data_IF_628826001073
#
_entry.id   IF_628826001073
#
_cell.length_a   1.000
_cell.length_b   1.000
_cell.length_c   1.000
_cell.angle_alpha   90.00
_cell.angle_beta   90.00
_cell.angle_gamma   90.00
#
_symmetry.space_group_name_H-M   'P 1'
#
loop_
_entity.id
_entity.type
_entity.pdbx_description
1 polymer ?
#
# COMPACT_ATOMS: atom_id res chain seq x y z
N UNK A 1 -23.48 -34.12 -9.74
CA UNK A 1 -23.08 -32.91 -10.57
C UNK A 1 -21.41 -32.86 -10.58
N UNK A 2 -20.28 -32.23 -9.70
CA UNK A 2 -19.36 -32.29 -9.77
C UNK A 2 -18.71 -33.26 -10.22
N UNK A 3 -19.12 -34.55 -9.82
CA UNK A 3 -18.30 -35.87 -9.62
C UNK A 3 -18.81 -36.04 -11.13
N UNK A 4 -19.14 -36.25 -12.02
CA UNK A 4 -19.59 -36.22 -13.33
C UNK A 4 -19.06 -35.31 -14.36
N UNK A 5 -18.63 -33.80 -13.77
CA UNK A 5 -17.53 -33.47 -14.76
C UNK A 5 -15.65 -33.91 -14.26
N UNK A 6 -15.84 -34.13 -13.23
CA UNK A 6 -14.63 -34.76 -13.03
C UNK A 6 -13.99 -36.28 -13.79
N UNK A 7 -14.91 -36.87 -13.95
CA UNK A 7 -14.96 -38.33 -14.50
C UNK A 7 -14.81 -38.01 -15.93
N UNK A 8 -14.96 -36.83 -16.32
CA UNK A 8 -14.98 -36.42 -18.01
C UNK A 8 -13.53 -35.55 -17.94
N UNK A 9 -12.80 -34.85 -16.99
CA UNK A 9 -12.07 -34.09 -17.39
C UNK A 9 -10.59 -34.67 -17.06
N UNK A 10 -9.76 -34.39 -18.01
CA UNK A 10 -7.92 -34.64 -18.17
C UNK A 10 -7.57 -33.89 -18.13
N UNK A 11 -6.81 -34.11 -16.85
CA UNK A 11 -5.50 -32.78 -17.12
C UNK A 11 -5.07 -31.97 -18.10
N UNK A 12 -4.54 -32.20 -19.34
CA UNK A 12 -5.10 -31.18 -19.85
C UNK A 12 -6.02 -30.56 -19.92
N UNK A 13 -7.44 -30.79 -20.10
CA UNK A 13 -8.34 -29.27 -20.15
C UNK A 13 -7.82 -28.19 -18.91
N UNK A 14 -6.83 -29.00 -18.09
CA UNK A 14 -6.93 -27.50 -16.52
C UNK A 14 -5.12 -27.67 -16.27
N UNK A 15 -4.69 -26.65 -17.66
CA UNK A 15 -3.40 -26.54 -17.95
C UNK A 15 -2.82 -25.44 -16.76
N UNK A 16 -1.90 -25.95 -16.34
CA UNK A 16 -0.97 -25.14 -15.41
C UNK A 16 -0.74 -23.75 -15.50
N UNK A 17 -0.81 -22.96 -14.70
CA UNK A 17 -0.76 -21.47 -14.77
C UNK A 17 0.28 -20.50 -14.04
N UNK A 18 1.00 -21.58 -13.25
CA UNK A 18 2.27 -21.39 -12.78
C UNK A 18 3.61 -21.95 -13.27
N UNK A 19 4.38 -21.12 -13.16
CA UNK A 19 5.72 -21.47 -13.82
C UNK A 19 6.22 -22.77 -12.81
N UNK A 20 6.74 -24.13 -13.81
CA UNK A 20 7.07 -25.44 -13.12
C UNK A 20 8.13 -25.07 -12.05
N UNK A 21 8.93 -24.33 -11.79
CA UNK A 21 9.89 -23.95 -11.12
C UNK A 21 9.55 -23.79 -9.90
N UNK A 22 8.37 -22.64 -9.58
CA UNK A 22 7.69 -22.33 -8.87
C UNK A 22 6.40 -23.68 -7.96
N UNK A 23 6.01 -24.33 -8.81
CA UNK A 23 5.43 -25.60 -8.54
C UNK A 23 6.00 -26.58 -7.69
N UNK A 24 7.37 -27.00 -8.30
CA UNK A 24 8.51 -27.34 -8.02
C UNK A 24 9.18 -26.68 -6.18
N UNK A 25 9.57 -25.95 -6.37
CA UNK A 25 10.29 -25.46 -5.44
C UNK A 25 9.00 -25.49 -4.16
N UNK A 26 7.62 -24.87 -4.26
CA UNK A 26 6.94 -24.85 -3.64
C UNK A 26 6.33 -26.56 -2.37
N UNK A 27 6.81 -27.27 -3.43
CA UNK A 27 5.73 -28.26 -3.52
C UNK A 27 4.25 -28.67 -3.34
N UNK A 28 3.75 -27.95 -4.81
CA UNK A 28 2.76 -27.35 -4.79
C UNK A 28 2.19 -28.37 -5.56
N UNK A 29 0.58 -28.52 -5.32
CA UNK A 29 0.23 -29.58 -6.14
C UNK A 29 -0.35 -29.45 -7.79
N UNK A 30 -0.54 -29.67 -8.64
CA UNK A 30 -0.58 -29.50 -9.83
C UNK A 30 -1.85 -29.06 -9.88
N UNK A 31 -2.51 -27.85 -10.76
CA UNK A 31 -3.93 -27.21 -10.71
C UNK A 31 -5.02 -28.18 -11.03
N UNK A 32 -4.97 -29.20 -11.52
CA UNK A 32 -5.81 -30.34 -11.22
C UNK A 32 -6.05 -30.75 -10.20
N UNK A 33 -5.01 -31.59 -10.21
CA UNK A 33 -4.99 -32.74 -8.78
C UNK A 33 -5.59 -31.57 -7.15
N UNK A 34 -5.15 -30.12 -7.35
CA UNK A 34 -6.19 -29.35 -6.60
C UNK A 34 -6.80 -29.08 -6.78
N UNK A 35 -7.40 -28.68 -7.91
CA UNK A 35 -9.27 -28.27 -8.27
C UNK A 35 -9.94 -29.56 -7.78
N UNK A 36 -9.36 -31.14 -7.66
CA UNK A 36 -10.23 -32.16 -7.73
C UNK A 36 -9.69 -32.45 -6.04
N UNK A 37 -9.06 -32.65 -5.88
CA UNK A 37 -8.83 -32.66 -4.19
C UNK A 37 -9.95 -31.78 -3.10
N UNK A 38 -9.97 -30.25 -3.94
CA UNK A 38 -10.85 -29.65 -3.11
C UNK A 38 -12.35 -29.64 -2.80
N UNK A 39 -12.53 -30.81 -3.77
CA UNK A 39 -14.22 -31.40 -4.12
C UNK A 39 -13.94 -32.77 -3.46
N UNK A 40 -12.94 -33.27 -3.80
CA UNK A 40 -13.02 -35.00 -3.56
C UNK A 40 -11.18 -35.20 -2.81
N UNK A 41 -11.56 -35.06 -1.67
CA UNK A 41 -10.32 -35.25 -0.68
C UNK A 41 -10.49 -36.54 0.05
N UNK A 42 -9.23 -37.25 -0.58
CA UNK A 42 -8.73 -38.56 -0.20
C UNK A 42 -8.66 -38.43 1.59
N UNK A 43 -7.93 -37.54 1.88
CA UNK A 43 -7.59 -37.11 3.39
C UNK A 43 -7.90 -35.52 3.69
N UNK A 44 -7.42 -35.32 5.45
CA UNK A 44 -7.32 -33.93 5.38
C UNK A 44 -5.66 -33.05 5.02
N UNK A 45 -4.82 -34.17 4.89
CA UNK A 45 -3.60 -33.36 4.07
C UNK A 45 -3.40 -33.27 2.73
N UNK A 46 -4.44 -34.00 2.06
CA UNK A 46 -4.24 -33.30 0.72
C UNK A 46 -5.49 -32.13 0.05
N UNK A 47 -6.42 -32.37 1.28
CA UNK A 47 -6.64 -31.10 1.30
C UNK A 47 -6.65 -29.81 1.83
N UNK A 48 -5.62 -29.98 2.83
CA UNK A 48 -4.96 -28.68 3.31
C UNK A 48 -3.84 -28.33 2.21
N UNK A 49 -3.60 -29.09 1.55
CA UNK A 49 -2.02 -29.32 0.38
C UNK A 49 -3.26 -28.23 -1.62
N UNK A 50 -4.19 -29.26 -1.41
CA UNK A 50 -5.34 -28.15 -2.33
C UNK A 50 -5.78 -27.10 -1.84
N UNK A 51 -5.88 -26.49 -0.62
CA UNK A 51 -6.25 -25.58 -0.28
C UNK A 51 -5.15 -23.96 -0.43
N UNK A 52 -4.02 -24.55 0.09
CA UNK A 52 -2.68 -24.08 -0.04
C UNK A 52 -2.40 -23.54 -1.51
N UNK A 53 -1.94 -24.54 -2.36
CA UNK A 53 -1.84 -24.56 -3.69
C UNK A 53 -3.27 -23.33 -4.20
N UNK A 54 -4.26 -23.35 -3.73
CA UNK A 54 -5.39 -22.34 -4.81
C UNK A 54 -5.28 -20.93 -4.42
N UNK A 55 -4.85 -21.20 -2.92
CA UNK A 55 -4.52 -19.80 -2.27
C UNK A 55 -3.28 -18.78 -2.70
N UNK A 56 -2.50 -19.89 -2.83
CA UNK A 56 -1.41 -19.10 -3.19
C UNK A 56 -1.25 -19.28 -4.71
N UNK A 57 -2.20 -19.52 -5.84
CA UNK A 57 -2.03 -19.40 -7.25
C UNK A 57 -2.88 -17.96 -7.25
N UNK A 58 -4.11 -17.56 -6.24
CA UNK A 58 -5.00 -16.55 -6.16
C UNK A 58 -4.10 -15.54 -6.06
N UNK A 59 -3.44 -15.26 -5.11
CA UNK A 59 -2.44 -14.68 -4.40
C UNK A 59 -0.92 -14.13 -4.99
N UNK A 60 -0.91 -14.57 -6.06
CA UNK A 60 0.40 -14.87 -6.67
C UNK A 60 -0.13 -13.71 -8.16
N UNK A 61 -0.83 -14.22 -8.66
CA UNK A 61 -1.27 -13.43 -9.90
C UNK A 61 -2.08 -12.32 -9.74
N UNK A 62 -2.70 -12.61 -8.35
CA UNK A 62 -3.27 -10.77 -7.56
C UNK A 62 -1.79 -10.02 -7.68
N UNK A 63 -0.77 -10.49 -6.68
CA UNK A 63 0.44 -9.93 -6.43
C UNK A 63 1.09 -9.28 -7.84
N UNK A 64 1.19 -10.20 -8.66
CA UNK A 64 1.94 -10.61 -10.08
C UNK A 64 1.16 -9.05 -10.83
N UNK A 65 0.02 -9.14 -10.80
CA UNK A 65 -0.89 -7.89 -11.55
C UNK A 65 -0.37 -6.49 -10.83
N UNK A 66 -0.30 -6.61 -9.44
CA UNK A 66 0.12 -5.43 -9.10
C UNK A 66 1.63 -4.55 -9.33
N UNK A 67 2.23 -5.62 -9.47
CA UNK A 67 3.29 -5.58 -9.85
C UNK A 67 3.79 -5.02 -11.01
N UNK A 68 2.95 -5.49 -12.08
CA UNK A 68 2.79 -4.89 -13.26
C UNK A 68 2.51 -3.70 -13.31
N UNK A 69 1.27 -3.13 -12.97
CA UNK A 69 0.56 -1.81 -12.56
C UNK A 69 1.94 -0.89 -12.18
N UNK A 70 2.33 -1.15 -11.17
CA UNK A 70 3.60 -0.57 -10.37
C UNK A 70 4.21 0.15 -11.44
N UNK A 71 5.18 -1.16 -12.10
CA UNK A 71 6.08 -1.00 -13.23
C UNK A 71 5.67 -0.26 -14.72
N UNK A 72 4.20 -0.52 -14.95
CA UNK A 72 4.02 0.62 -16.12
C UNK A 72 3.68 2.07 -15.25
N UNK A 73 2.77 1.99 -14.23
CA UNK A 73 3.38 3.48 -13.73
C UNK A 73 4.40 4.06 -13.60
N UNK A 74 5.39 3.42 -13.18
CA UNK A 74 6.76 3.88 -13.07
C UNK A 74 7.62 4.45 -14.13
N UNK A 75 7.09 3.87 -15.50
CA UNK A 75 7.62 3.88 -16.56
C UNK A 75 6.96 5.22 -17.57
N UNK A 76 6.00 5.57 -17.13
CA UNK A 76 4.56 6.00 -17.86
C UNK A 76 4.53 7.78 -17.19
N UNK A 77 4.73 7.99 -16.02
CA UNK A 77 4.74 9.53 -15.32
C UNK A 77 5.73 9.71 -14.82
N UNK A 78 6.63 11.17 -15.12
CA UNK A 78 7.67 11.66 -14.24
C UNK A 78 7.04 12.41 -13.41
N UNK A 79 7.65 11.76 -11.96
CA UNK A 79 6.76 12.76 -10.84
C UNK A 79 7.76 13.65 -10.82
N UNK A 80 7.17 14.95 -9.07
CA UNK A 80 8.08 16.14 -8.88
C UNK A 80 8.95 15.35 -8.47
N UNK A 81 10.38 15.85 -8.17
CA UNK A 81 11.10 15.95 -7.01
C UNK A 81 11.28 16.67 -5.69
N UNK A 82 11.16 16.47 -4.79
CA UNK A 82 11.39 17.24 -3.43
C UNK A 82 12.67 17.39 -2.47
N UNK A 83 13.67 17.78 -3.26
CA UNK A 83 15.50 17.33 -2.71
C UNK A 83 15.47 17.67 -1.39
N UNK A 84 15.01 18.76 -1.34
CA UNK A 84 15.49 20.28 -0.23
C UNK A 84 14.29 19.80 1.16
N UNK A 85 14.73 19.48 2.33
CA UNK A 85 14.07 19.77 3.54
C UNK A 85 14.33 21.22 3.96
N UNK A 86 13.57 22.21 4.04
CA UNK A 86 13.76 23.45 4.10
C UNK A 86 13.36 23.74 5.37
N UNK A 87 12.75 24.83 5.84
CA UNK A 87 12.65 25.70 7.31
C UNK A 87 10.91 25.31 7.53
N UNK A 88 10.48 24.95 6.67
CA UNK A 88 8.60 24.82 7.29
C UNK A 88 9.18 23.32 7.93
N UNK A 89 9.66 22.59 7.59
CA UNK A 89 9.90 20.83 8.14
C UNK A 89 10.71 21.13 9.48
N UNK A 90 11.84 21.53 8.88
CA UNK A 90 13.22 21.57 10.09
C UNK A 90 12.53 22.55 11.39
N UNK A 91 11.48 23.72 11.36
CA UNK A 91 11.01 24.13 12.15
C UNK A 91 9.92 23.43 13.34
N UNK A 92 9.16 22.69 12.34
CA UNK A 92 7.88 21.83 12.75
C UNK A 92 8.31 20.91 13.31
N UNK A 93 9.56 20.59 12.96
CA UNK A 93 10.21 19.05 13.55
C UNK A 93 10.97 19.37 15.10
N UNK A 94 11.44 20.70 15.31
CA UNK A 94 12.53 21.11 16.22
C UNK A 94 11.53 21.68 17.02
N UNK A 95 10.33 22.29 17.18
CA UNK A 95 9.84 23.24 17.69
C UNK A 95 8.16 23.43 18.03
N UNK A 96 7.52 22.85 16.90
CA UNK A 96 6.13 22.23 16.67
C UNK A 96 5.79 21.06 17.71
N UNK A 97 6.03 20.25 17.16
CA UNK A 97 5.92 18.17 17.46
C UNK A 97 6.03 18.62 18.83
N UNK A 98 5.21 18.11 19.92
CA UNK A 98 5.21 18.00 20.97
C UNK A 98 5.79 16.88 22.02
N UNK A 99 5.91 16.30 21.31
CA UNK A 99 6.53 14.68 21.65
C UNK A 99 7.49 14.03 20.84
N UNK A 100 8.65 13.01 21.21
CA UNK A 100 9.51 12.72 20.66
C UNK A 100 8.80 11.77 19.34
N UNK A 101 8.64 11.64 18.04
CA UNK A 101 9.06 10.96 17.49
C UNK A 101 9.33 9.07 17.73
N UNK A 102 8.50 7.92 17.12
CA UNK A 102 8.86 6.74 17.76
C UNK A 102 10.23 6.52 16.25
N UNK A 103 10.45 5.67 17.10
CA UNK A 103 11.80 4.78 15.95
C UNK A 103 11.17 4.09 14.82
N UNK A 104 9.65 3.74 14.60
CA UNK A 104 8.84 3.53 13.24
C UNK A 104 8.55 4.73 12.38
N UNK A 105 8.19 6.07 13.20
CA UNK A 105 8.14 7.57 12.30
C UNK A 105 9.06 7.68 11.90
N UNK A 106 10.22 7.80 12.64
CA UNK A 106 11.16 8.32 12.14
C UNK A 106 12.22 7.48 10.79
N UNK A 107 11.92 6.25 10.70
CA UNK A 107 12.19 4.90 9.99
C UNK A 107 11.34 5.66 8.63
N UNK A 108 10.04 5.29 8.50
CA UNK A 108 8.78 5.72 7.92
C UNK A 108 9.04 7.17 7.25
N UNK A 109 9.98 8.14 7.86
CA UNK A 109 9.59 9.35 7.09
C UNK A 109 11.21 9.39 6.58
N UNK A 110 12.17 8.68 6.80
CA UNK A 110 13.58 8.71 5.84
C UNK A 110 12.78 8.06 4.60
N UNK A 111 12.32 6.86 4.83
CA UNK A 111 11.46 6.16 3.20
C UNK A 111 11.10 7.58 2.33
N UNK A 112 10.14 7.62 3.32
CA UNK A 112 8.73 9.04 2.17
C UNK A 112 10.49 10.11 1.49
N UNK A 113 10.86 10.61 2.38
CA UNK A 113 11.97 11.67 2.19
C UNK A 113 12.84 10.96 0.72
N UNK A 114 13.22 9.20 0.92
CA UNK A 114 13.90 9.09 -0.05
C UNK A 114 13.17 8.64 -1.38
N UNK A 115 11.93 8.40 -1.33
CA UNK A 115 10.97 8.33 -2.50
C UNK A 115 10.71 9.82 -2.76
N UNK A 116 10.22 11.09 -2.06
CA UNK A 116 9.87 11.68 -2.75
C UNK A 116 11.10 12.89 -3.43
N UNK A 117 12.22 12.51 -2.82
CA UNK A 117 14.04 12.82 -3.71
C UNK A 117 14.26 12.54 -4.95
N UNK A 118 12.92 11.39 -5.47
CA UNK A 118 13.20 10.77 -7.00
C UNK A 118 11.94 11.42 -7.74
N UNK A 119 12.80 11.64 -8.77
CA UNK A 119 10.90 12.29 -10.05
C UNK A 119 10.29 11.10 -11.13
N UNK A 120 9.98 10.21 -9.27
CA UNK A 120 9.33 9.22 -9.80
C UNK A 120 7.90 9.24 -8.61
N UNK A 121 6.67 9.01 -8.76
CA UNK A 121 5.59 9.63 -8.38
C UNK A 121 5.66 8.01 -7.09
N UNK A 122 5.48 8.83 -5.73
CA UNK A 122 5.30 8.20 -4.87
C UNK A 122 3.99 7.52 -4.51
N UNK A 123 3.96 6.52 -4.32
CA UNK A 123 3.19 5.66 -3.84
C UNK A 123 3.00 4.50 -2.71
N UNK A 124 3.15 5.03 -1.42
CA UNK A 124 2.96 4.40 -0.16
C UNK A 124 1.47 4.09 0.58
N UNK A 125 1.21 2.77 0.94
CA UNK A 125 0.35 2.91 2.35
C UNK A 125 1.16 2.86 3.42
N UNK A 126 1.03 4.05 4.09
CA UNK A 126 0.90 3.82 5.54
C UNK A 126 0.22 2.78 6.54
N UNK A 127 0.30 1.72 7.27
CA UNK A 127 -0.25 1.17 7.66
C UNK A 127 0.22 1.91 9.43
N UNK A 128 -0.82 1.44 10.47
CA UNK A 128 -0.37 1.28 11.66
C UNK A 128 -1.62 1.70 12.56
N UNK A 129 -1.91 1.41 13.57
CA UNK A 129 -2.80 1.18 14.94
C UNK A 129 -3.59 3.01 14.87
N UNK A 130 -4.97 2.55 15.65
CA UNK A 130 -5.32 4.29 15.95
C UNK A 130 -4.54 4.91 16.77
N UNK A 131 -4.01 6.25 16.82
CA UNK A 131 -3.67 6.83 18.16
C UNK A 131 -1.83 7.02 17.28
N UNK A 132 -1.44 5.91 16.05
CA UNK A 132 0.16 5.68 15.63
C UNK A 132 0.73 6.77 15.29
N UNK A 133 -0.20 8.02 15.27
CA UNK A 133 0.48 9.23 14.33
C UNK A 133 0.12 9.11 13.44
N UNK A 134 -0.28 8.65 12.41
CA UNK A 134 0.02 8.13 11.16
C UNK A 134 -0.58 9.75 10.13
N UNK A 135 -1.72 10.64 10.51
CA UNK A 135 -1.68 12.02 10.18
C UNK A 135 -0.23 12.94 10.20
N UNK A 136 0.35 13.35 11.13
CA UNK A 136 1.42 13.55 11.76
C UNK A 136 2.49 13.31 10.68
N UNK A 137 2.45 12.02 10.25
CA UNK A 137 3.92 11.52 9.14
C UNK A 137 3.07 12.38 7.80
N UNK A 138 2.01 11.96 7.98
CA UNK A 138 1.47 12.86 6.96
C UNK A 138 1.62 14.52 5.83
N UNK A 139 1.43 15.18 7.27
CA UNK A 139 1.52 16.41 7.64
C UNK A 139 3.32 16.54 7.21
N UNK A 140 4.11 15.74 8.00
CA UNK A 140 5.56 16.29 7.69
C UNK A 140 5.65 16.30 6.16
N UNK A 141 5.60 14.55 6.03
CA UNK A 141 5.05 14.90 4.17
C UNK A 141 5.01 15.75 2.99
N UNK A 142 3.64 16.58 3.83
CA UNK A 142 3.40 17.66 3.23
C UNK A 142 3.84 18.74 3.49
N UNK A 143 4.73 19.13 4.52
CA UNK A 143 5.48 20.14 4.94
C UNK A 143 7.22 19.84 3.70
N UNK A 144 7.57 18.85 3.71
CA UNK A 144 8.72 18.44 2.56
C UNK A 144 8.52 18.94 1.44
N UNK A 145 6.96 18.75 0.57
CA UNK A 145 6.94 19.34 -0.23
C UNK A 145 6.07 20.38 -0.87
N UNK A 146 6.17 21.16 0.65
CA UNK A 146 5.83 22.92 0.62
C UNK A 146 7.08 23.67 0.50
N UNK A 147 8.19 22.72 1.28
CA UNK A 147 9.45 23.28 1.33
C UNK A 147 10.59 23.04 -0.19
N UNK A 148 9.99 22.65 -0.83
CA UNK A 148 9.99 22.96 -2.69
C UNK A 148 9.13 23.68 -3.42
N UNK A 149 8.48 24.30 -2.90
CA UNK A 149 7.59 25.34 -3.60
C UNK A 149 6.44 25.13 -3.99
N UNK A 150 6.10 23.88 -3.73
CA UNK A 150 4.07 22.78 -3.88
C UNK A 150 3.39 23.16 -3.22
N UNK A 151 2.13 22.52 -3.46
CA UNK A 151 1.08 23.22 -2.41
C UNK A 151 0.95 21.17 -2.52
N UNK A 152 0.35 21.12 -1.08
CA UNK A 152 -0.35 19.68 -0.82
C UNK A 152 -1.64 19.89 -0.18
N UNK A 153 -2.14 18.32 -0.22
CA UNK A 153 -3.71 18.56 0.10
C UNK A 153 -3.66 16.65 0.65
N UNK A 154 -4.42 17.40 1.54
CA UNK A 154 -4.95 15.53 2.44
C UNK A 154 -6.64 15.60 2.01
N UNK A 155 -6.98 14.07 1.99
CA UNK A 155 -7.92 14.39 1.31
C UNK A 155 -9.00 13.13 2.49
N UNK A 156 -10.39 13.39 3.22
CA UNK A 156 -10.42 12.58 4.18
C UNK A 156 -11.95 12.09 3.39
N UNK A 157 -12.50 10.95 3.78
CA UNK A 157 -13.44 10.31 3.20
C UNK A 157 -14.90 10.76 3.45
N UNK A 158 -14.78 11.65 4.81
CA UNK A 158 -16.12 12.14 5.36
C UNK A 158 -15.66 13.26 5.58
N UNK A 159 -16.75 14.40 5.66
CA UNK A 159 -16.99 15.86 6.31
C UNK A 159 -16.16 16.03 7.50
N UNK A 160 -16.56 15.26 8.34
CA UNK A 160 -16.45 15.18 9.97
C UNK A 160 -14.97 14.95 9.91
N UNK A 161 -14.29 14.02 9.14
CA UNK A 161 -12.71 13.80 9.56
C UNK A 161 -11.80 14.83 8.60
N UNK A 162 -12.48 15.72 7.72
CA UNK A 162 -12.26 16.07 7.08
C UNK A 162 -11.84 17.55 7.81
N UNK A 163 -12.80 18.01 8.59
CA UNK A 163 -12.49 19.13 9.60
C UNK A 163 -12.13 18.68 11.15
N UNK A 164 -11.75 17.35 11.31
CA UNK A 164 -10.77 17.16 12.16
C UNK A 164 -9.59 17.78 11.75
N UNK A 165 -9.40 16.86 10.54
CA UNK A 165 -7.94 16.83 10.15
C UNK A 165 -7.97 18.59 10.24
N UNK A 166 -8.49 19.32 9.47
CA UNK A 166 -8.32 20.66 9.09
C UNK A 166 -8.20 21.09 10.62
N UNK A 167 -8.80 21.51 11.81
CA UNK A 167 -8.52 22.28 12.54
C UNK A 167 -7.29 21.24 13.43
N UNK A 168 -7.06 20.19 13.50
CA UNK A 168 -5.83 19.42 14.33
C UNK A 168 -4.18 20.36 13.16
N UNK A 169 -4.50 20.07 12.13
CA UNK A 169 -3.45 20.74 11.24
C UNK A 169 -3.24 22.27 11.19
N UNK A 170 -4.11 23.07 11.88
CA UNK A 170 -4.57 24.35 11.61
C UNK A 170 -3.49 24.71 12.86
N UNK A 171 -3.69 24.09 14.39
CA UNK A 171 -2.93 24.28 15.38
C UNK A 171 -1.60 23.64 15.30
N UNK A 172 -0.94 22.79 14.55
CA UNK A 172 0.23 22.40 14.11
C UNK A 172 0.71 23.73 13.41
N UNK A 173 0.48 23.89 12.81
CA UNK A 173 1.40 24.83 11.85
C UNK A 173 1.14 26.41 12.18
N UNK A 174 0.31 26.63 13.08
CA UNK A 174 0.15 27.86 13.65
C UNK A 174 1.84 28.75 13.96
N UNK A 175 1.87 29.84 13.41
CA UNK A 175 2.86 30.73 12.88
C UNK A 175 4.52 30.12 12.38
N UNK A 176 3.80 29.22 11.41
CA UNK A 176 4.84 28.81 10.27
C UNK A 176 4.33 29.79 9.17
N UNK A 177 3.79 30.65 9.17
CA UNK A 177 3.21 31.31 8.03
C UNK A 177 2.86 30.61 6.91
N UNK A 178 1.97 29.36 6.90
CA UNK A 178 1.23 28.87 6.25
C UNK A 178 -0.24 29.02 6.27
N UNK A 179 -0.62 28.85 5.07
CA UNK A 179 -1.74 29.29 4.61
C UNK A 179 -3.01 27.77 4.40
N UNK A 180 -3.82 27.38 4.93
CA UNK A 180 -4.40 26.18 5.08
C UNK A 180 -6.20 26.81 4.42
N UNK A 181 -6.33 25.99 3.87
CA UNK A 181 -7.66 25.64 2.80
C UNK A 181 -8.33 24.44 3.23
N UNK A 182 -9.89 24.65 3.46
CA UNK A 182 -10.92 23.77 4.04
C UNK A 182 -11.72 24.05 2.56
N UNK A 183 -12.12 22.38 1.83
CA UNK A 183 -13.04 22.16 1.45
C UNK A 183 -13.56 21.11 1.28
N UNK A 184 -15.38 21.24 1.63
CA UNK A 184 -15.92 20.15 1.80
C UNK A 184 -17.68 20.21 1.12
N UNK A 185 -18.25 19.11 0.86
CA UNK A 185 -19.15 19.71 0.01
C UNK A 185 -20.68 20.35 0.67
N UNK A 186 -20.49 21.26 1.49
CA UNK A 186 -21.19 21.94 2.30
C UNK A 186 -20.88 23.32 2.43
N UNK A 187 -19.78 23.63 1.22
CA UNK A 187 -18.81 24.91 1.00
C UNK A 187 -18.10 25.04 -0.21
#
# INVERSE_FOLDING_TARGET
>A
MMQAVFEKLIPADVPEILPDYLVQKLRLLSRFEALKAIHFPPNAEVLKAARNRLKFEELFLLQLRLIQLKKRRKGAVKGYAFPTIGDYFNTFFHEKIPFELTGAQKRVLREIRQDMGRPIQMNRLLQGDVGSGKTMVGLMSMLMAIDNGYQACMLAPTEILAQQHYDGISEYVEGLGLRIGYLSGSV
#
